data_IF_741765448042
#
_entry.id   IF_741765448042
#
_cell.length_a   1.000
_cell.length_b   1.000
_cell.length_c   1.000
_cell.angle_alpha   90.00
_cell.angle_beta   90.00
_cell.angle_gamma   90.00
#
_symmetry.space_group_name_H-M   'P 1'
#
loop_
_entity.id
_entity.type
_entity.pdbx_description
1 polymer ?
#
# COMPACT_ATOMS: atom_id res chain seq x y z
N UNK A 1 -22.73 -29.95 -16.13
CA UNK A 1 -22.65 -27.58 -16.65
C UNK A 1 -21.57 -27.83 -15.68
N UNK A 2 -20.45 -27.95 -15.99
CA UNK A 2 -19.31 -27.47 -15.63
C UNK A 2 -18.69 -25.78 -16.57
N UNK A 3 -19.32 -24.94 -15.51
CA UNK A 3 -18.93 -23.66 -16.48
C UNK A 3 -17.50 -23.04 -16.12
N UNK A 4 -17.10 -23.08 -17.28
CA UNK A 4 -15.49 -22.55 -17.52
C UNK A 4 -14.69 -21.63 -17.10
N UNK A 5 -14.80 -21.13 -15.47
CA UNK A 5 -13.82 -19.74 -14.95
C UNK A 5 -12.44 -19.98 -15.82
N UNK A 6 -12.60 -19.22 -16.72
CA UNK A 6 -10.97 -18.96 -17.64
C UNK A 6 -11.14 -17.47 -17.63
N UNK A 7 -10.92 -17.10 -15.97
CA UNK A 7 -10.05 -15.61 -15.51
C UNK A 7 -8.86 -15.47 -16.08
N UNK A 8 -8.59 -15.24 -17.66
CA UNK A 8 -7.16 -14.67 -17.62
C UNK A 8 -6.37 -14.07 -16.85
N UNK A 9 -5.46 -14.76 -17.10
CA UNK A 9 -4.23 -14.38 -16.55
C UNK A 9 -3.18 -14.34 -17.81
N UNK A 10 -2.93 -12.47 -17.18
CA UNK A 10 -2.37 -11.62 -18.27
C UNK A 10 -1.10 -12.54 -18.77
N UNK A 11 -1.04 -11.96 -20.67
CA UNK A 11 0.14 -13.06 -21.26
C UNK A 11 1.77 -12.58 -20.91
N UNK A 12 1.84 -11.15 -20.37
CA UNK A 12 3.01 -11.04 -19.68
C UNK A 12 3.88 -11.40 -18.36
N UNK A 13 2.84 -12.75 -18.11
CA UNK A 13 3.07 -13.16 -16.05
C UNK A 13 3.35 -14.86 -16.60
N UNK A 14 3.20 -15.45 -18.06
CA UNK A 14 2.97 -16.67 -18.23
C UNK A 14 4.72 -17.18 -18.15
N UNK A 15 5.86 -16.43 -17.89
CA UNK A 15 6.96 -17.10 -17.93
C UNK A 15 8.12 -17.18 -16.72
N UNK A 16 7.41 -16.22 -15.69
CA UNK A 16 7.65 -16.16 -13.88
C UNK A 16 7.66 -17.66 -13.57
N UNK A 17 8.68 -18.08 -13.28
CA UNK A 17 8.79 -19.27 -12.69
C UNK A 17 7.76 -19.32 -11.24
N UNK A 18 7.19 -20.54 -11.47
CA UNK A 18 5.72 -20.42 -10.45
C UNK A 18 5.74 -19.74 -9.39
N UNK A 19 7.04 -20.31 -8.63
CA UNK A 19 7.46 -20.28 -7.05
C UNK A 19 7.73 -18.46 -6.84
N UNK A 20 8.27 -17.72 -7.98
CA UNK A 20 8.56 -16.64 -7.47
C UNK A 20 7.34 -15.69 -7.70
N UNK A 21 6.42 -16.43 -8.82
CA UNK A 21 4.81 -15.53 -8.88
C UNK A 21 4.05 -15.36 -7.75
N UNK A 22 4.26 -16.64 -7.47
CA UNK A 22 3.31 -16.99 -5.54
C UNK A 22 4.19 -16.02 -4.32
N UNK A 23 5.62 -16.39 -4.29
CA UNK A 23 5.98 -15.02 -3.77
C UNK A 23 5.68 -13.75 -4.03
N UNK A 24 5.53 -13.06 -5.15
CA UNK A 24 5.39 -11.81 -6.03
C UNK A 24 3.98 -11.34 -5.46
N UNK A 25 2.74 -12.77 -5.07
CA UNK A 25 1.52 -12.34 -4.80
C UNK A 25 1.73 -11.93 -3.35
N UNK A 26 2.07 -13.11 -2.83
CA UNK A 26 2.22 -13.27 -1.30
C UNK A 26 2.71 -11.72 -0.54
N UNK A 27 3.99 -10.81 -1.29
CA UNK A 27 4.09 -9.42 -1.47
C UNK A 27 3.73 -9.05 -0.98
N UNK A 28 2.88 -8.78 -1.90
CA UNK A 28 1.75 -7.35 -2.65
C UNK A 28 1.09 -7.53 -1.48
N UNK A 29 0.20 -8.56 -1.02
CA UNK A 29 -0.74 -9.05 0.51
C UNK A 29 -0.41 -8.37 1.49
N UNK A 30 0.75 -8.62 1.95
CA UNK A 30 1.84 -8.25 3.24
C UNK A 30 1.81 -6.80 2.87
N UNK A 31 2.15 -6.74 2.02
CA UNK A 31 2.01 -4.95 1.64
C UNK A 31 0.76 -4.15 2.09
N UNK A 32 0.12 -4.26 0.74
CA UNK A 32 -1.53 -4.13 1.47
C UNK A 32 -2.17 -4.46 2.64
N UNK A 33 -1.49 -4.85 3.78
CA UNK A 33 -1.78 -5.44 5.06
C UNK A 33 -1.74 -4.27 5.51
N UNK A 34 -0.06 -4.24 5.81
CA UNK A 34 0.44 -3.36 6.63
C UNK A 34 0.45 -1.72 6.19
N UNK A 35 -0.14 -1.19 5.35
CA UNK A 35 -0.65 -0.06 4.66
C UNK A 35 -2.08 0.27 5.26
N UNK A 36 -2.75 -0.97 5.12
CA UNK A 36 -4.29 -1.06 5.78
C UNK A 36 -4.09 -0.79 7.56
N UNK A 37 -3.27 -1.35 8.15
CA UNK A 37 -3.26 -1.28 9.58
C UNK A 37 -3.11 0.09 10.11
N UNK A 38 -1.78 0.48 9.23
CA UNK A 38 -1.25 1.80 9.74
C UNK A 38 -2.72 2.67 9.34
N UNK A 39 -3.20 2.39 8.00
CA UNK A 39 -4.17 3.80 8.17
C UNK A 39 -5.11 3.94 8.73
N UNK A 40 -5.78 2.30 9.15
CA UNK A 40 -7.01 2.19 10.10
C UNK A 40 -6.61 3.08 11.39
N UNK A 41 -5.19 2.49 12.08
CA UNK A 41 -4.92 3.07 13.43
C UNK A 41 -4.57 4.50 13.12
N UNK A 42 -4.12 5.42 12.28
CA UNK A 42 -4.35 6.64 12.20
C UNK A 42 -5.79 7.40 12.23
N UNK A 43 -6.80 6.72 11.48
CA UNK A 43 -8.21 7.26 11.24
C UNK A 43 -8.78 7.26 12.38
N UNK A 44 -9.19 6.12 12.98
CA UNK A 44 -10.05 5.55 14.15
C UNK A 44 -9.18 6.68 15.19
N UNK A 45 -7.88 6.83 15.08
CA UNK A 45 -6.97 8.10 16.46
C UNK A 45 -7.25 9.17 15.95
N UNK A 46 -7.51 9.55 14.57
CA UNK A 46 -7.90 11.11 14.13
C UNK A 46 -9.16 11.26 14.06
N UNK A 47 -10.56 10.74 14.06
CA UNK A 47 -11.89 10.60 13.62
C UNK A 47 -12.54 10.05 14.98
N UNK A 48 -12.36 9.27 15.70
CA UNK A 48 -13.34 8.58 16.36
C UNK A 48 -12.73 8.89 17.93
N UNK A 49 -13.71 9.83 18.79
CA UNK A 49 -13.61 9.65 20.65
C UNK A 49 -12.98 8.82 20.66
N UNK A 50 -12.17 8.73 21.84
CA UNK A 50 -12.12 7.18 22.61
C UNK A 50 -13.34 7.46 23.76
N UNK A 51 -13.75 8.82 24.51
CA UNK A 51 -15.00 9.04 24.69
C UNK A 51 -16.30 9.20 23.98
N UNK A 52 -16.84 7.41 24.11
CA UNK A 52 -18.06 7.03 23.06
C UNK A 52 -19.18 7.61 23.61
N UNK A 53 -20.15 8.16 23.17
CA UNK A 53 -21.28 8.70 23.53
C UNK A 53 -22.54 7.41 23.21
N UNK A 54 -22.16 6.79 21.88
CA UNK A 54 -23.23 6.32 21.25
C UNK A 54 -22.61 5.23 20.26
N UNK A 55 -23.06 4.83 19.97
CA UNK A 55 -22.54 3.15 19.09
C UNK A 55 -22.16 3.45 17.76
N UNK A 56 -22.98 4.32 17.28
CA UNK A 56 -22.73 4.62 15.86
C UNK A 56 -22.06 5.83 15.60
N UNK A 57 -21.78 6.02 14.22
CA UNK A 57 -21.14 7.17 13.96
C UNK A 57 -21.65 8.16 13.39
N UNK A 58 -21.31 9.30 14.36
CA UNK A 58 -21.66 10.18 14.25
C UNK A 58 -21.62 11.02 12.55
N UNK A 59 -22.51 11.75 11.85
CA UNK A 59 -22.23 12.61 10.43
C UNK A 59 -20.43 13.24 10.40
N UNK A 60 -20.68 13.51 11.55
CA UNK A 60 -18.69 14.29 11.73
C UNK A 60 -18.33 13.19 11.29
N UNK A 61 -18.11 12.25 12.08
CA UNK A 61 -17.09 11.17 12.11
C UNK A 61 -16.81 10.46 10.68
N UNK A 62 -18.39 9.86 10.30
CA UNK A 62 -18.03 9.33 8.69
C UNK A 62 -17.39 10.15 7.82
N UNK A 63 -17.60 11.64 7.77
CA UNK A 63 -17.41 12.61 6.86
C UNK A 63 -15.49 12.77 7.15
N UNK A 64 -15.02 12.42 8.42
CA UNK A 64 -13.98 12.58 8.67
C UNK A 64 -13.14 11.35 8.76
N UNK A 65 -13.85 9.98 8.77
CA UNK A 65 -12.95 9.01 8.32
C UNK A 65 -12.87 8.87 6.61
N UNK A 66 -13.46 9.67 5.60
CA UNK A 66 -13.80 9.77 4.02
C UNK A 66 -12.22 10.62 3.73
N UNK A 67 -12.48 11.77 4.65
CA UNK A 67 -11.46 12.53 4.46
C UNK A 67 -9.89 11.86 4.87
N UNK A 68 -9.95 11.19 5.91
CA UNK A 68 -8.94 10.63 6.12
C UNK A 68 -7.81 9.55 5.40
N UNK A 69 -9.34 8.40 5.28
CA UNK A 69 -7.92 8.10 4.03
C UNK A 69 -8.06 8.58 3.04
N UNK A 70 -8.73 9.36 1.93
CA UNK A 70 -8.16 9.68 1.08
C UNK A 70 -6.82 10.67 1.34
N UNK A 71 -6.78 11.63 2.38
CA UNK A 71 -5.66 12.57 2.44
C UNK A 71 -4.20 11.17 3.20
N UNK A 72 -4.99 9.87 3.49
CA UNK A 72 -3.80 8.75 3.92
C UNK A 72 -3.19 8.71 2.87
N UNK A 73 -3.54 7.95 1.92
CA UNK A 73 -3.22 7.71 0.28
C UNK A 73 -2.57 8.63 -0.09
N UNK A 74 -2.57 9.97 -0.54
CA UNK A 74 -2.32 10.95 -0.59
C UNK A 74 -0.54 10.86 -1.03
N UNK A 75 -0.83 11.15 1.01
CA UNK A 75 0.67 11.68 1.62
C UNK A 75 1.13 9.90 1.19
N UNK A 76 0.64 8.84 1.29
CA UNK A 76 1.56 7.47 1.18
C UNK A 76 2.15 7.65 -0.02
N UNK A 77 1.43 7.78 -0.74
CA UNK A 77 1.97 8.20 -2.52
C UNK A 77 2.91 9.10 -2.58
N UNK A 78 2.75 10.36 -2.25
CA UNK A 78 4.41 11.65 -1.80
C UNK A 78 5.65 10.79 -0.97
N UNK A 79 5.01 9.78 -0.13
CA UNK A 79 5.98 9.40 0.66
C UNK A 79 6.78 8.55 -0.29
N UNK A 80 6.17 7.45 -0.67
CA UNK A 80 6.68 6.52 -1.90
C UNK A 80 7.70 7.21 -2.92
N UNK A 81 7.13 8.19 -3.10
CA UNK A 81 7.94 8.47 -4.78
C UNK A 81 9.30 9.42 -3.98
N UNK A 82 9.21 10.00 -2.81
CA UNK A 82 10.58 10.89 -2.15
C UNK A 82 11.44 9.33 -1.84
N UNK A 83 10.87 8.16 -1.36
CA UNK A 83 11.44 7.20 -0.98
C UNK A 83 12.65 6.76 -2.13
N UNK A 84 11.89 6.12 -3.74
CA UNK A 84 11.81 5.93 -4.64
C UNK A 84 13.31 6.83 -4.81
N UNK A 85 13.48 8.21 -5.16
CA UNK A 85 13.99 8.79 -5.31
C UNK A 85 15.44 9.04 -4.38
N UNK A 86 15.49 8.36 -2.94
CA UNK A 86 16.14 9.13 -2.15
C UNK A 86 17.22 7.20 -2.52
N UNK A 87 16.61 6.60 -3.01
CA UNK A 87 16.99 4.96 -2.93
C UNK A 87 17.86 5.36 -4.14
N UNK A 88 17.51 5.96 -5.64
CA UNK A 88 18.18 5.95 -6.51
C UNK A 88 19.38 6.85 -6.44
N UNK A 89 18.96 8.27 -5.60
CA UNK A 89 20.28 8.83 -5.22
C UNK A 89 21.32 8.74 -4.82
N UNK A 90 21.24 7.51 -3.60
CA UNK A 90 22.12 7.03 -3.00
C UNK A 90 22.61 5.78 -4.12
N UNK A 91 22.04 4.97 -5.12
CA UNK A 91 22.96 4.31 -5.85
C UNK A 91 23.82 4.39 -7.09
N UNK A 92 22.98 6.34 -7.20
CA UNK A 92 24.24 7.31 -8.15
C UNK A 92 25.02 7.52 -7.54
N UNK A 93 25.45 7.83 -6.35
CA UNK A 93 26.58 7.92 -5.49
C UNK A 93 27.31 6.76 -4.90
N UNK A 94 26.95 5.85 -4.99
CA UNK A 94 27.87 4.48 -4.88
C UNK A 94 27.95 3.94 -5.98
N UNK A 95 27.54 3.83 -7.17
CA UNK A 95 28.48 3.65 -8.43
C UNK A 95 29.40 4.80 -8.60
N UNK A 96 29.17 5.98 -8.37
CA UNK A 96 30.40 7.03 -8.72
C UNK A 96 31.45 6.88 -7.66
N UNK A 97 31.16 6.15 -6.50
CA UNK A 97 32.26 5.49 -5.44
C UNK A 97 33.01 4.94 -5.94
N UNK A 98 32.36 3.73 -6.11
CA UNK A 98 33.19 2.38 -6.95
C UNK A 98 33.78 2.10 -8.21
N UNK A 99 33.47 3.14 -9.15
CA UNK A 99 33.81 4.13 -10.60
C UNK A 99 35.21 4.64 -10.49
N UNK A 100 35.38 5.04 -9.15
CA UNK A 100 36.51 6.26 -8.99
C UNK A 100 38.00 5.52 -8.13
N UNK A 101 37.53 4.03 -8.12
CA UNK A 101 39.04 3.07 -7.84
C UNK A 101 38.89 2.42 -8.55
#
# INVERSE_FOLDING_TARGET
MAGKMEQQVNPALAHLDPSLAQFAEGMEIEIITDMFQRMNASCMKKCISPKYRDAELSKGESVCLDRCVAKFVDIHSKIGKKVADYTLQEQSAAKQASEAS
#
